data_IF_409320519450
#
_entry.id   IF_409320519450
#
_cell.length_a   1.000
_cell.length_b   1.000
_cell.length_c   1.000
_cell.angle_alpha   90.00
_cell.angle_beta   90.00
_cell.angle_gamma   90.00
#
_symmetry.space_group_name_H-M   'P 1'
#
loop_
_entity.id
_entity.type
_entity.pdbx_description
1 polymer ?
#
# COMPACT_ATOMS: atom_id res chain seq x y z
N UNK A 1 -11.22 -11.37 3.31
CA UNK A 1 -12.39 -11.62 3.99
C UNK A 1 -13.62 -12.06 3.14
N UNK A 2 -14.13 -13.13 3.27
CA UNK A 2 -15.42 -13.35 2.30
C UNK A 2 -16.43 -12.07 2.10
N UNK A 3 -17.26 -11.81 0.98
CA UNK A 3 -17.63 -10.59 0.99
C UNK A 3 -19.21 -11.16 1.65
N UNK A 4 -19.98 -10.20 2.02
CA UNK A 4 -20.79 -10.50 2.73
C UNK A 4 -22.23 -11.04 1.99
N UNK A 5 -22.41 -12.29 2.47
CA UNK A 5 -23.32 -12.84 1.78
C UNK A 5 -24.56 -11.55 1.38
N UNK A 6 -24.89 -11.87 0.03
CA UNK A 6 -25.69 -10.79 -0.53
C UNK A 6 -25.01 -9.24 -1.04
N UNK A 7 -23.72 -9.12 -1.44
CA UNK A 7 -23.14 -8.18 -1.69
C UNK A 7 -23.12 -8.27 -3.23
N UNK A 8 -23.38 -7.08 -4.26
CA UNK A 8 -23.79 -6.70 -5.03
C UNK A 8 -22.47 -5.94 -5.84
N UNK A 9 -22.54 -5.82 -6.41
CA UNK A 9 -20.89 -4.86 -7.22
C UNK A 9 -21.86 -3.16 -7.15
N UNK A 10 -22.86 -3.27 -7.17
CA UNK A 10 -23.59 -1.76 -6.78
C UNK A 10 -23.80 -1.43 -5.12
N UNK A 11 -23.66 -2.67 -4.21
CA UNK A 11 -24.17 -2.17 -2.83
C UNK A 11 -22.17 -2.27 -2.24
N UNK A 12 -21.17 -2.98 -2.90
CA UNK A 12 -19.63 -2.41 -2.80
C UNK A 12 -19.65 -0.89 -3.26
N UNK A 13 -20.21 -0.66 -4.47
CA UNK A 13 -19.95 0.89 -4.74
C UNK A 13 -20.38 1.80 -3.92
N UNK A 14 -21.64 1.54 -3.02
CA UNK A 14 -22.30 2.33 -2.09
C UNK A 14 -21.31 2.53 -0.58
N UNK A 15 -20.63 1.45 -0.56
CA UNK A 15 -20.24 1.06 0.63
C UNK A 15 -18.58 1.72 0.51
N UNK A 16 -18.04 1.44 -0.91
CA UNK A 16 -17.13 2.35 -1.10
C UNK A 16 -16.54 4.15 -0.91
N UNK A 17 -18.15 4.64 -1.18
CA UNK A 17 -18.18 6.25 -1.81
C UNK A 17 -18.96 6.21 -0.37
N UNK A 18 -19.49 5.73 0.38
CA UNK A 18 -19.79 6.13 1.74
C UNK A 18 -18.56 6.03 2.56
N UNK A 19 -17.66 5.08 2.68
CA UNK A 19 -16.20 5.14 2.99
C UNK A 19 -15.45 6.01 3.09
N UNK A 20 -15.29 6.77 1.90
CA UNK A 20 -14.50 7.89 0.98
C UNK A 20 -14.92 9.16 1.60
N UNK A 21 -16.38 8.99 2.15
CA UNK A 21 -16.79 10.19 2.59
C UNK A 21 -16.76 10.30 3.71
N UNK A 22 -17.04 9.55 4.75
CA UNK A 22 -16.78 9.52 6.19
C UNK A 22 -14.45 9.44 6.21
N UNK A 23 -14.22 9.08 5.52
CA UNK A 23 -12.62 8.60 6.20
C UNK A 23 -11.45 9.52 5.45
N UNK A 24 -11.91 9.37 4.27
CA UNK A 24 -11.14 10.16 3.08
C UNK A 24 -11.07 11.94 3.54
N UNK A 25 -10.09 12.26 4.34
CA UNK A 25 -9.97 13.65 4.16
C UNK A 25 -9.52 14.48 2.95
N UNK A 26 -10.32 15.78 3.07
CA UNK A 26 -10.23 16.36 1.42
C UNK A 26 -8.45 16.24 1.66
N UNK A 27 -7.84 15.61 0.36
CA UNK A 27 -6.67 15.43 0.12
C UNK A 27 -5.66 16.79 -0.40
N UNK A 28 -5.13 17.88 0.64
CA UNK A 28 -4.74 18.35 -0.06
C UNK A 28 -4.16 17.77 -0.99
N UNK A 29 -3.96 18.75 -2.48
CA UNK A 29 -3.50 17.75 -3.58
C UNK A 29 -1.48 17.89 -3.40
N UNK A 30 -1.36 16.55 -3.13
CA UNK A 30 -0.13 15.81 -3.28
C UNK A 30 0.76 17.45 -3.22
N UNK A 31 1.37 17.88 -2.99
CA UNK A 31 3.14 18.65 -3.46
C UNK A 31 3.61 18.17 -4.13
N UNK A 32 3.43 18.65 -5.62
CA UNK A 32 3.98 18.19 -6.86
C UNK A 32 5.41 17.96 -6.32
N UNK A 33 5.70 16.18 -7.36
CA UNK A 33 6.85 15.69 -6.51
C UNK A 33 7.32 16.53 -7.50
N UNK A 34 8.47 17.43 -6.85
CA UNK A 34 9.84 17.94 -7.34
C UNK A 34 11.04 16.94 -7.64
N UNK A 35 11.25 17.28 -8.99
CA UNK A 35 12.47 16.29 -9.40
C UNK A 35 13.29 16.04 -8.22
N UNK A 36 13.62 14.93 -7.57
CA UNK A 36 14.33 14.92 -6.31
C UNK A 36 15.86 15.12 -6.67
N UNK A 37 16.56 15.65 -5.78
CA UNK A 37 18.01 15.79 -5.77
C UNK A 37 18.33 14.72 -5.16
N UNK A 38 18.39 13.56 -5.99
CA UNK A 38 19.08 12.06 -5.15
C UNK A 38 17.98 11.00 -5.61
N UNK A 39 18.57 10.16 -4.57
CA UNK A 39 17.15 8.68 -4.91
C UNK A 39 15.27 9.06 -4.77
N UNK A 40 15.04 8.28 -5.44
CA UNK A 40 13.46 8.34 -5.40
C UNK A 40 13.35 7.48 -4.07
N UNK A 41 12.05 7.74 -3.29
CA UNK A 41 12.11 6.96 -2.21
C UNK A 41 10.63 6.38 -2.38
N UNK A 42 10.68 5.27 -1.87
CA UNK A 42 9.49 4.08 -2.36
C UNK A 42 9.09 3.43 -1.39
N UNK A 43 8.25 3.26 -0.45
CA UNK A 43 7.54 2.86 0.56
C UNK A 43 6.53 1.65 -0.10
N UNK A 44 6.84 0.77 0.75
CA UNK A 44 5.50 -0.32 1.20
C UNK A 44 4.92 -0.38 2.46
N UNK A 45 3.45 -0.75 2.36
CA UNK A 45 2.51 -1.10 3.37
C UNK A 45 2.71 -2.80 3.47
N UNK A 46 3.18 -3.26 4.42
CA UNK A 46 3.16 -4.77 4.18
C UNK A 46 2.65 -5.40 5.68
N UNK A 47 1.09 -5.47 5.48
CA UNK A 47 0.44 -5.98 6.85
C UNK A 47 0.78 -7.44 6.90
N UNK A 48 0.41 -7.94 5.61
CA UNK A 48 0.56 -9.56 5.65
C UNK A 48 1.15 -10.16 4.56
N UNK A 49 2.60 -10.19 4.17
CA UNK A 49 3.32 -11.00 3.47
C UNK A 49 3.18 -12.15 4.00
N UNK A 50 2.09 -12.64 4.15
CA UNK A 50 1.84 -14.57 4.10
C UNK A 50 2.41 -15.51 3.27
N UNK A 51 1.95 -14.90 2.01
CA UNK A 51 2.19 -15.51 0.57
C UNK A 51 3.83 -15.69 0.09
N UNK A 52 4.22 -16.60 -0.21
CA UNK A 52 5.76 -16.56 -0.61
C UNK A 52 5.81 -16.17 -1.71
N UNK A 53 5.18 -16.55 -2.50
CA UNK A 53 4.48 -15.42 -4.10
C UNK A 53 4.83 -13.91 -3.95
N UNK A 54 4.07 -13.21 -2.98
CA UNK A 54 3.98 -11.99 -3.14
C UNK A 54 5.69 -11.14 -2.32
N UNK A 55 5.70 -12.23 -1.15
CA UNK A 55 7.40 -11.93 -1.02
C UNK A 55 8.38 -12.30 -2.16
N UNK A 56 8.38 -13.31 -2.83
CA UNK A 56 9.59 -13.32 -4.13
C UNK A 56 9.05 -12.24 -5.23
N UNK A 57 7.88 -11.77 -5.94
CA UNK A 57 7.78 -10.73 -6.20
C UNK A 57 8.21 -9.26 -6.10
N UNK A 58 8.16 -9.52 -4.30
CA UNK A 58 8.85 -8.02 -4.06
C UNK A 58 10.19 -8.00 -3.91
N UNK A 59 10.60 -8.98 -3.77
CA UNK A 59 12.32 -9.13 -3.88
C UNK A 59 12.64 -9.32 -5.02
N UNK A 60 12.35 -9.35 -5.87
CA UNK A 60 12.64 -9.73 -7.50
C UNK A 60 12.56 -7.93 -7.60
N UNK A 61 11.52 -7.78 -7.39
CA UNK A 61 11.34 -5.67 -7.90
C UNK A 61 12.31 -5.00 -6.91
N UNK A 62 12.58 -5.43 -5.89
CA UNK A 62 13.74 -4.95 -5.48
C UNK A 62 15.27 -4.95 -5.57
N UNK A 63 15.82 -6.03 -6.53
CA UNK A 63 16.89 -6.39 -6.71
C UNK A 63 17.00 -5.85 -8.37
N UNK A 64 15.51 -5.76 -9.10
CA UNK A 64 15.23 -5.36 -10.48
C UNK A 64 15.45 -4.21 -10.73
N UNK A 65 15.47 -2.71 -9.40
CA UNK A 65 15.52 -1.57 -9.45
C UNK A 65 16.83 -1.36 -8.60
N UNK A 66 17.55 -0.18 -9.48
CA UNK A 66 19.09 0.33 -9.20
C UNK A 66 18.89 0.85 -7.67
N UNK A 67 19.70 0.41 -6.85
CA UNK A 67 20.06 1.30 -5.37
C UNK A 67 21.05 2.28 -5.09
N UNK A 68 21.07 2.57 -6.85
CA UNK A 68 21.64 4.10 -7.15
C UNK A 68 20.61 5.15 -7.31
N UNK A 69 19.44 4.76 -7.65
CA UNK A 69 18.10 5.48 -8.20
C UNK A 69 17.55 5.39 -7.09
N UNK A 70 16.61 4.49 -6.71
CA UNK A 70 16.21 4.14 -5.16
C UNK A 70 16.19 4.09 -3.60
N UNK A 71 15.72 3.69 -2.78
CA UNK A 71 15.70 3.91 -1.88
C UNK A 71 14.24 3.77 -1.08
N UNK A 72 14.21 1.90 -0.71
CA UNK A 72 13.40 1.14 -0.64
C UNK A 72 12.72 0.91 1.37
N UNK A 73 11.55 1.66 1.95
CA UNK A 73 10.77 1.71 3.29
C UNK A 73 9.98 0.89 3.08
N UNK A 74 9.62 -0.17 4.27
CA UNK A 74 8.91 -1.11 4.21
C UNK A 74 8.44 -0.53 6.08
N UNK A 75 7.29 -0.32 6.00
CA UNK A 75 5.99 -0.33 7.45
C UNK A 75 5.54 -1.95 7.57
N UNK A 76 5.81 -2.24 7.90
CA UNK A 76 5.42 -3.77 8.61
C UNK A 76 4.83 -3.99 9.76
N UNK A 77 3.86 -4.48 9.76
CA UNK A 77 2.99 -5.22 10.94
C UNK A 77 3.48 -6.66 11.39
N UNK A 78 4.11 -6.87 12.45
CA UNK A 78 4.14 -8.04 12.98
C UNK A 78 5.85 -8.52 13.11
N UNK A 79 6.39 -9.64 13.44
CA UNK A 79 7.21 -9.91 14.00
C UNK A 79 8.43 -9.81 12.78
N UNK A 80 9.58 -8.80 13.18
CA UNK A 80 10.64 -8.99 11.69
C UNK A 80 11.00 -10.20 11.64
N UNK A 81 11.41 -11.15 12.28
CA UNK A 81 11.75 -12.61 12.76
C UNK A 81 11.37 -13.44 11.59
N UNK A 82 10.09 -13.65 11.24
CA UNK A 82 9.64 -14.39 9.82
C UNK A 82 10.45 -14.68 8.93
N UNK A 83 10.61 -16.46 9.09
CA UNK A 83 11.33 -16.16 7.43
C UNK A 83 10.87 -15.81 5.90
N UNK A 84 9.88 -15.14 5.85
CA UNK A 84 9.57 -14.36 4.88
C UNK A 84 10.35 -13.26 5.29
N UNK A 85 9.78 -12.18 5.81
CA UNK A 85 10.70 -11.14 5.96
C UNK A 85 12.14 -11.14 6.44
N UNK A 86 12.50 -12.05 6.87
CA UNK A 86 14.45 -12.32 6.73
C UNK A 86 14.90 -12.44 5.06
N UNK A 87 13.69 -12.45 4.09
CA UNK A 87 14.52 -12.68 3.07
C UNK A 87 14.49 -11.35 2.34
N UNK A 88 13.11 -10.09 2.88
CA UNK A 88 12.99 -9.01 1.94
C UNK A 88 13.92 -7.85 2.75
N UNK A 89 14.24 -8.48 3.98
CA UNK A 89 14.78 -7.10 4.96
C UNK A 89 16.12 -7.18 4.01
N UNK A 90 17.13 -6.95 4.03
CA UNK A 90 18.07 -6.88 3.02
C UNK A 90 18.06 -6.24 2.26
N UNK A 91 17.13 -5.71 1.07
CA UNK A 91 16.78 -5.03 0.37
C UNK A 91 15.85 -3.85 0.58
N UNK A 92 15.87 -3.38 2.01
CA UNK A 92 15.25 -2.50 2.36
C UNK A 92 16.22 -1.56 3.51
N UNK A 93 16.39 -0.23 2.70
CA UNK A 93 17.48 0.42 3.89
C UNK A 93 16.82 1.00 4.93
N UNK A 94 15.52 0.89 5.28
CA UNK A 94 14.57 1.15 6.21
C UNK A 94 13.35 -0.12 6.18
N UNK A 95 13.50 -0.64 7.18
CA UNK A 95 12.50 -1.41 7.95
C UNK A 95 11.74 -0.81 9.08
N UNK A 96 10.47 -0.57 9.57
CA UNK A 96 9.69 -0.31 10.64
C UNK A 96 8.99 -1.17 10.91
N UNK A 97 8.79 -1.78 12.40
CA UNK A 97 7.61 -2.30 12.74
C UNK A 97 6.54 -1.42 13.31
N UNK A 98 5.40 -1.54 12.32
CA UNK A 98 4.11 -0.79 12.61
C UNK A 98 3.47 -1.53 13.93
N UNK A 99 3.60 -2.10 14.04
CA UNK A 99 2.26 -3.18 15.08
C UNK A 99 1.75 -2.29 16.32
N UNK A 100 2.48 -1.49 16.63
CA UNK A 100 2.06 -0.91 17.87
C UNK A 100 1.44 1.01 17.55
N UNK A 101 1.43 1.21 16.18
CA UNK A 101 1.48 2.59 15.58
C UNK A 101 0.10 2.56 15.19
N UNK A 102 -0.31 3.80 15.83
CA UNK A 102 -1.77 4.26 14.89
C UNK A 102 -1.91 4.65 13.77
N UNK A 103 -3.12 4.93 13.50
CA UNK A 103 -3.37 5.30 12.13
C UNK A 103 -2.46 6.61 11.56
N UNK A 104 -2.26 7.66 12.55
CA UNK A 104 -2.18 9.44 12.59
C UNK A 104 -0.80 9.29 12.97
N UNK A 105 0.02 8.03 13.64
CA UNK A 105 1.56 7.84 13.69
C UNK A 105 2.36 7.53 12.66
N UNK A 106 1.86 6.36 11.90
CA UNK A 106 2.10 5.68 10.57
C UNK A 106 1.62 6.82 9.62
N UNK A 107 0.82 7.41 8.93
CA UNK A 107 0.60 8.36 8.48
C UNK A 107 1.89 9.47 8.49
N UNK A 108 2.15 10.36 9.47
CA UNK A 108 2.81 10.74 9.96
C UNK A 108 4.14 10.20 9.55
N UNK A 109 4.58 9.01 10.10
CA UNK A 109 6.17 8.67 10.24
C UNK A 109 6.39 8.52 8.29
N UNK A 110 5.56 7.96 7.37
CA UNK A 110 5.54 7.70 5.72
C UNK A 110 5.81 8.73 5.60
N UNK A 111 4.91 10.49 6.03
CA UNK A 111 5.26 11.21 5.44
C UNK A 111 6.89 11.96 5.90
N UNK A 112 7.20 11.74 7.02
CA UNK A 112 8.14 12.38 7.50
C UNK A 112 9.81 11.25 6.88
N UNK A 113 9.45 10.09 6.64
CA UNK A 113 10.65 9.64 5.68
C UNK A 113 10.81 9.93 4.50
N UNK A 114 9.73 11.24 3.91
CA UNK A 114 9.31 11.64 2.24
C UNK A 114 9.26 10.65 1.18
N UNK A 115 8.85 9.64 1.64
CA UNK A 115 8.19 8.78 0.38
C UNK A 115 7.10 9.47 -0.48
N UNK A 116 7.41 9.04 -1.89
CA UNK A 116 7.24 9.12 -3.10
C UNK A 116 5.91 9.12 -3.42
N UNK A 117 6.51 7.30 -3.56
CA UNK A 117 5.43 6.57 -4.03
C UNK A 117 5.17 5.30 -2.99
N UNK A 118 4.07 5.10 -2.63
CA UNK A 118 3.54 4.17 -1.55
C UNK A 118 2.86 3.13 -2.00
N UNK A 119 2.79 1.46 -1.59
CA UNK A 119 2.56 0.63 -2.31
C UNK A 119 1.59 0.40 -1.20
N UNK A 120 0.31 -0.04 -1.44
CA UNK A 120 -0.21 -0.62 -0.51
C UNK A 120 -0.23 -2.61 -1.05
N UNK A 121 0.29 -3.34 0.25
CA UNK A 121 -0.14 -4.71 0.04
C UNK A 121 -0.73 -5.19 0.71
N UNK A 122 -1.24 -4.23 1.69
CA UNK A 122 -2.47 -5.12 2.45
C UNK A 122 -3.67 -5.02 2.05
N UNK A 123 -4.48 -4.29 1.34
CA UNK A 123 -5.90 -4.48 0.80
C UNK A 123 -6.62 -4.12 2.01
N UNK A 124 -7.70 -4.40 1.74
CA UNK A 124 -8.66 -4.35 2.92
C UNK A 124 -8.52 -5.23 4.38
N UNK A 125 -7.25 -6.05 4.59
CA UNK A 125 -7.04 -6.68 5.61
C UNK A 125 -6.50 -6.05 6.38
N UNK A 126 -6.13 -4.49 6.79
CA UNK A 126 -5.78 -3.97 7.65
C UNK A 126 -6.95 -2.50 7.68
N UNK A 127 -7.55 -2.38 8.94
CA UNK A 127 -8.50 -1.07 9.02
C UNK A 127 -7.46 -0.01 8.97
N UNK A 128 -6.68 0.11 10.21
CA UNK A 128 -5.52 1.18 10.43
C UNK A 128 -4.50 1.30 9.35
N UNK A 129 -4.20 0.38 8.13
CA UNK A 129 -3.53 0.71 7.48
C UNK A 129 -4.28 1.51 6.01
N UNK A 130 -5.63 1.39 5.82
CA UNK A 130 -6.39 2.11 5.22
C UNK A 130 -6.92 3.39 5.61
N UNK A 131 -6.88 3.77 7.22
CA UNK A 131 -7.38 5.04 7.74
C UNK A 131 -5.85 5.63 7.53
N UNK A 132 -4.63 5.21 7.69
CA UNK A 132 -3.16 5.93 7.41
C UNK A 132 -3.26 6.47 5.61
N UNK A 133 -3.36 5.58 5.03
CA UNK A 133 -3.43 5.40 3.40
C UNK A 133 -5.03 6.92 2.88
N UNK A 134 -5.74 7.41 3.83
CA UNK A 134 -7.06 8.28 4.09
C UNK A 134 -6.20 9.51 3.89
N UNK A 135 -5.49 9.35 5.22
CA UNK A 135 -4.81 10.82 5.19
C UNK A 135 -3.60 11.23 3.78
N UNK A 136 -3.64 10.85 3.09
CA UNK A 136 -2.78 10.70 1.62
C UNK A 136 -1.22 10.98 2.32
N UNK A 137 -0.67 9.88 3.22
CA UNK A 137 0.99 9.70 3.56
C UNK A 137 1.53 10.27 2.30
N UNK A 138 1.91 9.62 1.25
CA UNK A 138 2.59 9.84 -0.12
C UNK A 138 1.79 10.71 -1.22
N UNK A 139 2.71 11.33 -2.04
CA UNK A 139 2.38 11.88 -3.11
C UNK A 139 1.53 11.19 -4.30
N UNK A 140 1.72 10.00 -4.42
CA UNK A 140 1.32 8.25 -5.29
C UNK A 140 1.03 7.58 -4.76
N UNK A 141 0.05 7.04 -4.14
CA UNK A 141 -0.58 5.91 -3.64
C UNK A 141 -0.96 4.83 -4.63
N UNK A 142 -0.34 3.46 -4.62
CA UNK A 142 -0.73 2.17 -5.44
C UNK A 142 -1.27 1.26 -4.55
N UNK A 143 -1.74 0.69 -5.05
CA UNK A 143 -2.62 -0.82 -4.50
C UNK A 143 -2.09 -1.97 -5.11
N UNK A 144 -1.15 -2.60 -4.88
CA UNK A 144 -0.69 -3.98 -5.60
C UNK A 144 -0.67 -4.76 -4.52
N UNK A 145 -1.00 -6.32 -4.84
CA UNK A 145 -0.86 -7.77 -3.83
C UNK A 145 -2.29 -7.57 -3.23
N UNK A 146 -2.01 -8.38 -2.48
CA UNK A 146 -2.88 -8.44 -1.05
C UNK A 146 -4.17 -8.38 -0.78
N UNK A 147 -4.64 -8.24 -2.30
CA UNK A 147 -6.59 -8.41 -1.98
C UNK A 147 -6.75 -9.34 -3.07
N UNK A 148 -7.65 -10.17 -3.58
CA UNK A 148 -8.93 -10.80 -4.42
C UNK A 148 -9.00 -9.20 -5.42
N UNK A 149 -9.58 -8.24 -4.39
CA UNK A 149 -10.33 -7.14 -4.99
C UNK A 149 -9.40 -5.68 -4.76
N UNK A 150 -8.99 -5.16 -6.06
CA UNK A 150 -8.31 -3.63 -5.80
C UNK A 150 -8.55 -2.71 -5.22
N UNK A 151 -8.12 -2.34 -3.92
CA UNK A 151 -8.41 -0.78 -3.34
C UNK A 151 -8.96 0.46 -4.46
N UNK A 152 -10.17 0.52 -4.47
CA UNK A 152 -11.09 1.40 -5.50
C UNK A 152 -11.36 2.64 -4.36
N UNK A 153 -10.43 2.92 -4.03
CA UNK A 153 -10.76 4.28 -3.08
C UNK A 153 -10.62 5.28 -3.32
N UNK A 154 -10.66 7.12 -2.87
CA UNK A 154 -10.66 7.82 -3.61
C UNK A 154 -9.36 8.25 -3.40
N UNK A 155 -8.25 7.91 -2.70
CA UNK A 155 -7.04 8.09 -2.06
C UNK A 155 -6.24 7.25 -2.55
N UNK A 156 -7.02 6.06 -3.37
CA UNK A 156 -5.49 5.48 -4.30
C UNK A 156 -5.79 5.92 -5.66
N UNK A 157 -3.97 6.07 -6.40
CA UNK A 157 -4.03 6.86 -7.28
C UNK A 157 -4.21 5.94 -8.51
N UNK A 158 -3.21 4.74 -8.45
CA UNK A 158 -3.58 3.65 -9.05
C UNK A 158 -3.03 2.83 -8.69
N UNK A 159 -3.84 1.02 -9.49
CA UNK A 159 -3.56 -0.16 -9.22
C UNK A 159 -2.66 -0.81 -10.15
N UNK A 160 -2.08 -1.48 -9.48
CA UNK A 160 -0.93 -2.49 -10.01
C UNK A 160 -1.47 -3.80 -10.12
N UNK A 161 -1.73 -4.34 -11.37
CA UNK A 161 -2.30 -5.82 -11.83
C UNK A 161 -1.77 -6.45 -13.42
N UNK A 162 -1.37 -7.50 -12.63
CA UNK A 162 -1.33 -8.54 -13.90
C UNK A 162 -2.40 -9.08 -15.43
N UNK A 163 -2.03 -9.37 -16.09
CA UNK A 163 -2.72 -9.91 -16.89
C UNK A 163 -3.96 -11.19 -16.98
N UNK A 164 -3.47 -11.57 -15.83
CA UNK A 164 -4.38 -13.05 -15.10
C UNK A 164 -5.34 -12.17 -14.69
N UNK A 165 -5.01 -10.54 -13.96
CA UNK A 165 -6.00 -9.82 -13.06
C UNK A 165 -7.25 -9.85 -13.66
N UNK A 166 -8.72 -10.63 -13.76
CA UNK A 166 -9.43 -10.33 -14.41
C UNK A 166 -10.16 -8.79 -14.52
N UNK A 167 -9.88 -8.30 -15.63
CA UNK A 167 -10.07 -7.14 -16.39
C UNK A 167 -11.23 -6.77 -15.89
N UNK A 168 -12.70 -7.59 -16.12
CA UNK A 168 -14.20 -7.36 -15.22
C UNK A 168 -14.49 -7.32 -14.07
N UNK A 169 -13.36 -7.75 -13.08
CA UNK A 169 -12.91 -7.26 -11.53
C UNK A 169 -12.60 -6.01 -11.31
N UNK A 170 -11.65 -5.40 -12.15
CA UNK A 170 -11.09 -4.28 -12.41
C UNK A 170 -12.14 -3.00 -13.21
N UNK A 171 -12.92 -3.65 -13.96
CA UNK A 171 -14.00 -2.53 -14.43
C UNK A 171 -14.99 -2.76 -14.05
N UNK A 172 -15.98 -3.91 -13.22
CA UNK A 172 -16.74 -4.10 -12.93
C UNK A 172 -17.04 -3.06 -11.01
N UNK A 173 -16.35 -2.99 -10.90
CA UNK A 173 -15.70 -2.12 -9.19
C UNK A 173 -16.93 -0.76 -9.07
#
# INVERSE_FOLDING_TARGET
MPLAPGATPHSLREARADWDRRFARAAEPASAVTAPQGKRRIGFLCSALADARDQQLLAEMALGLTAERYEFFAYGFGDQETPGNAVLRPSFANWRNCAELDADTLAFSIRSDGVEVLFDLGGFHSPLQLMALAQRPAPVQVSWLGSAAPLRLGFIDAILADDATDAAAIAGG
#
